data_IF_795979116878
#
_entry.id   IF_795979116878
#
_cell.length_a   1.000
_cell.length_b   1.000
_cell.length_c   1.000
_cell.angle_alpha   90.00
_cell.angle_beta   90.00
_cell.angle_gamma   90.00
#
_symmetry.space_group_name_H-M   'P 1'
#
loop_
_entity.id
_entity.type
_entity.pdbx_description
1 polymer ?
#
# COMPACT_ATOMS: atom_id res chain seq x y z
N UNK A 1 -39.35 21.69 -2.97
CA UNK A 1 -38.70 20.60 -2.77
C UNK A 1 -38.39 20.98 -1.16
N UNK A 2 -38.62 19.66 -0.57
CA UNK A 2 -37.80 19.65 0.87
C UNK A 2 -36.60 18.74 0.96
N UNK A 3 -35.04 20.30 0.98
CA UNK A 3 -34.04 19.69 1.12
C UNK A 3 -33.56 19.14 2.85
N UNK A 4 -33.64 17.59 3.30
CA UNK A 4 -33.53 16.93 4.10
C UNK A 4 -31.69 16.89 4.17
N UNK A 5 -31.77 17.21 5.66
CA UNK A 5 -30.37 17.42 5.78
C UNK A 5 -30.18 15.75 6.22
N UNK A 6 -28.73 14.97 5.87
CA UNK A 6 -28.74 13.19 6.55
C UNK A 6 -27.66 13.95 7.47
N UNK A 7 -27.63 13.43 8.62
CA UNK A 7 -26.29 13.42 9.79
C UNK A 7 -26.33 12.24 10.34
N UNK A 8 -25.06 11.21 10.29
CA UNK A 8 -24.51 10.50 10.23
C UNK A 8 -24.54 9.83 11.63
N UNK A 9 -25.03 10.40 13.01
CA UNK A 9 -24.56 10.46 14.24
C UNK A 9 -26.03 9.95 15.18
N UNK A 10 -27.47 9.89 14.21
CA UNK A 10 -28.06 9.43 15.00
C UNK A 10 -29.05 7.95 14.01
N UNK A 11 -29.42 7.18 15.19
CA UNK A 11 -29.76 5.72 15.01
C UNK A 11 -31.20 5.89 14.45
N UNK A 12 -31.74 7.05 14.34
CA UNK A 12 -33.43 6.98 14.06
C UNK A 12 -33.29 7.61 12.90
N UNK A 13 -33.30 7.33 11.71
CA UNK A 13 -34.31 7.41 10.62
C UNK A 13 -34.98 7.06 9.86
N UNK A 14 -36.37 7.86 9.61
CA UNK A 14 -36.95 7.54 8.89
C UNK A 14 -36.79 7.79 7.43
N UNK A 15 -36.65 7.06 6.78
CA UNK A 15 -36.57 7.17 5.28
C UNK A 15 -37.50 7.06 4.10
N UNK A 16 -37.80 7.95 3.59
CA UNK A 16 -38.71 7.98 2.21
C UNK A 16 -38.36 7.55 1.26
N UNK A 17 -39.14 6.52 0.42
CA UNK A 17 -38.72 6.01 -0.25
C UNK A 17 -39.32 6.61 -1.56
N UNK A 18 -38.53 7.69 -2.81
CA UNK A 18 -37.12 6.94 -3.44
C UNK A 18 -35.86 8.14 -2.54
N UNK A 19 -35.08 7.44 -2.00
CA UNK A 19 -33.99 8.51 -1.88
C UNK A 19 -32.62 7.93 -2.33
N UNK A 20 -31.71 8.46 -3.21
CA UNK A 20 -30.59 8.03 -3.85
C UNK A 20 -29.88 9.03 -3.14
N UNK A 21 -28.55 8.41 -2.07
CA UNK A 21 -27.53 8.77 -1.92
C UNK A 21 -25.75 8.32 -2.55
N UNK A 22 -25.30 9.56 -3.10
CA UNK A 22 -24.22 8.57 -3.61
C UNK A 22 -23.08 9.66 -2.37
N UNK A 23 -22.18 8.70 -2.82
CA UNK A 23 -20.57 9.53 -2.30
C UNK A 23 -19.60 8.98 -3.19
N UNK A 24 -18.71 9.86 -3.01
CA UNK A 24 -17.59 9.56 -3.99
C UNK A 24 -16.30 9.39 -2.88
N UNK A 25 -15.87 8.55 -2.92
CA UNK A 25 -14.45 8.06 -2.34
C UNK A 25 -13.18 8.37 -2.91
N UNK A 26 -12.38 9.29 -2.52
CA UNK A 26 -10.83 9.44 -2.85
C UNK A 26 -10.01 8.65 -1.93
N UNK A 27 -9.15 7.82 -2.92
CA UNK A 27 -8.32 7.01 -2.43
C UNK A 27 -6.79 7.61 -2.92
N UNK A 28 -5.99 8.36 -2.51
CA UNK A 28 -4.90 9.28 -2.93
C UNK A 28 -3.85 7.57 -3.32
N UNK A 29 -3.32 7.84 -4.44
CA UNK A 29 -2.16 6.93 -4.83
C UNK A 29 -1.07 7.98 -5.92
N UNK A 30 0.21 7.53 -4.59
CA UNK A 30 1.09 8.16 -5.01
C UNK A 30 2.29 7.11 -6.31
N UNK A 31 2.67 7.44 -7.41
CA UNK A 31 3.44 6.87 -7.88
C UNK A 31 5.03 7.76 -8.34
N UNK A 32 6.13 7.41 -7.65
CA UNK A 32 7.44 8.03 -7.81
C UNK A 32 8.48 7.48 -8.06
N UNK A 33 9.52 8.28 -9.04
CA UNK A 33 10.77 7.87 -8.79
C UNK A 33 11.73 8.02 -7.12
N UNK A 34 12.33 7.28 -6.99
CA UNK A 34 13.05 7.42 -5.43
C UNK A 34 14.17 8.03 -6.43
N UNK A 35 15.24 7.48 -6.99
CA UNK A 35 16.37 7.79 -7.45
C UNK A 35 17.50 7.35 -6.21
N UNK A 36 17.31 6.77 -6.23
CA UNK A 36 18.07 6.00 -4.89
C UNK A 36 19.36 5.59 -5.58
N UNK A 37 20.61 6.01 -4.62
CA UNK A 37 21.84 5.80 -5.54
C UNK A 37 21.98 4.31 -5.59
N UNK A 38 22.78 3.94 -6.47
CA UNK A 38 22.72 2.18 -7.08
C UNK A 38 23.76 1.67 -5.56
N UNK A 39 24.22 1.72 -4.36
CA UNK A 39 25.21 1.47 -3.73
C UNK A 39 23.92 0.95 -2.10
N UNK A 40 22.98 1.86 -2.28
CA UNK A 40 22.29 1.57 -1.41
C UNK A 40 20.96 0.83 -1.77
N UNK A 41 20.64 0.66 -3.02
CA UNK A 41 19.91 -0.68 -3.47
C UNK A 41 20.70 -1.62 -3.95
N UNK A 42 21.82 -2.01 -4.25
CA UNK A 42 22.91 -2.94 -3.97
C UNK A 42 22.54 -3.70 -2.51
N UNK A 43 23.07 -3.02 -1.92
CA UNK A 43 22.19 -3.23 0.09
C UNK A 43 21.43 -3.95 0.33
N UNK A 44 20.05 -2.87 -0.44
CA UNK A 44 18.64 -3.13 0.23
C UNK A 44 18.65 -5.39 -1.03
N UNK A 45 18.83 -5.15 -1.83
CA UNK A 45 18.63 -6.27 -2.59
C UNK A 45 19.65 -7.16 -2.15
N UNK A 46 21.19 -6.82 -1.21
CA UNK A 46 21.51 -7.69 -1.00
C UNK A 46 20.82 -8.52 0.75
N UNK A 47 20.67 -7.50 1.74
CA UNK A 47 19.84 -7.93 2.41
C UNK A 47 18.47 -8.73 2.23
N UNK A 48 17.83 -8.47 1.30
CA UNK A 48 16.36 -8.96 1.39
C UNK A 48 16.85 -10.37 0.67
N UNK A 49 18.06 -10.76 -0.09
CA UNK A 49 18.37 -12.27 -0.59
C UNK A 49 19.02 -13.02 0.06
N UNK A 50 18.88 -12.36 1.24
CA UNK A 50 20.23 -12.94 2.56
C UNK A 50 19.25 -13.52 3.30
N UNK A 51 18.32 -12.63 4.11
CA UNK A 51 17.28 -12.99 4.38
C UNK A 51 15.54 -13.23 4.31
N UNK A 52 15.48 -13.65 3.32
CA UNK A 52 14.14 -13.61 2.63
C UNK A 52 13.24 -14.76 2.72
N UNK A 53 14.14 -15.72 3.56
CA UNK A 53 13.44 -16.87 4.12
C UNK A 53 12.56 -16.70 5.23
N UNK A 54 12.85 -16.03 5.97
CA UNK A 54 12.64 -15.37 7.25
C UNK A 54 11.47 -16.10 7.80
N UNK A 55 10.43 -15.62 6.68
CA UNK A 55 8.85 -15.89 7.16
C UNK A 55 8.36 -16.84 6.66
N UNK A 56 9.22 -17.60 5.73
CA UNK A 56 8.90 -18.90 5.06
C UNK A 56 7.22 -18.99 5.02
N UNK A 57 6.87 -18.11 3.93
CA UNK A 57 5.90 -18.07 3.37
C UNK A 57 4.40 -17.73 4.54
N UNK A 58 4.37 -17.64 5.43
CA UNK A 58 3.67 -18.30 6.63
C UNK A 58 2.77 -16.14 6.47
N UNK A 59 2.97 -15.61 5.73
CA UNK A 59 1.86 -14.28 5.65
C UNK A 59 1.28 -14.29 4.15
N UNK A 60 0.63 -13.44 3.91
CA UNK A 60 -0.24 -13.11 2.72
C UNK A 60 0.94 -13.15 1.85
N UNK A 61 2.20 -12.60 2.10
CA UNK A 61 3.10 -12.65 0.62
C UNK A 61 3.64 -14.50 0.59
N UNK A 62 3.61 -15.11 -0.45
CA UNK A 62 3.41 -16.12 -1.03
C UNK A 62 4.58 -16.09 -2.00
N UNK A 63 5.84 -16.13 -1.14
CA UNK A 63 7.16 -15.65 -1.74
C UNK A 63 8.03 -15.44 -0.76
N UNK A 64 9.41 -15.43 -0.67
CA UNK A 64 10.57 -15.39 -0.50
C UNK A 64 10.87 -13.98 0.68
N UNK A 65 10.54 -13.97 1.95
CA UNK A 65 9.92 -12.88 3.22
C UNK A 65 10.95 -12.32 3.93
N UNK A 66 11.55 -11.34 3.92
CA UNK A 66 12.55 -11.15 5.39
C UNK A 66 11.38 -11.02 6.76
N UNK A 67 11.76 -10.61 7.72
CA UNK A 67 11.22 -10.54 8.73
C UNK A 67 10.95 -8.55 8.65
N UNK A 68 9.64 -9.05 9.60
CA UNK A 68 8.80 -7.52 9.36
C UNK A 68 10.02 -6.18 9.77
N UNK A 69 10.38 -6.31 10.50
CA UNK A 69 10.95 -5.13 11.21
C UNK A 69 12.54 -4.69 10.66
N UNK A 70 12.87 -4.95 9.56
CA UNK A 70 13.59 -5.03 8.68
C UNK A 70 14.50 -3.16 9.27
N UNK A 71 13.63 -2.54 9.35
CA UNK A 71 13.90 -1.11 9.36
C UNK A 71 14.81 -0.76 10.68
N UNK A 72 14.39 -1.53 11.81
CA UNK A 72 15.31 -1.68 12.95
C UNK A 72 16.13 -2.49 13.28
N UNK A 73 16.62 -3.05 12.07
CA UNK A 73 18.10 -3.81 12.10
C UNK A 73 18.98 -3.36 11.43
N UNK A 74 18.44 -2.59 9.84
CA UNK A 74 19.01 -1.95 8.89
C UNK A 74 19.37 -1.06 8.60
N UNK A 75 19.97 -0.02 8.22
CA UNK A 75 20.53 1.41 8.19
C UNK A 75 19.65 1.78 6.25
N UNK A 76 19.73 0.81 5.99
CA UNK A 76 19.05 0.91 4.16
C UNK A 76 17.62 0.96 4.90
N UNK A 77 17.48 -0.11 5.70
CA UNK A 77 16.06 -0.38 5.14
C UNK A 77 15.14 1.07 6.12
N UNK A 78 16.22 1.19 7.78
CA UNK A 78 15.73 2.85 8.46
C UNK A 78 15.34 3.94 6.95
N UNK A 79 16.42 3.82 6.54
CA UNK A 79 16.47 5.05 5.57
C UNK A 79 15.60 5.41 5.07
N UNK A 80 15.26 4.53 3.93
CA UNK A 80 13.57 4.48 3.27
C UNK A 80 12.55 4.57 3.93
N UNK A 81 12.48 4.15 5.33
CA UNK A 81 11.03 4.03 6.67
C UNK A 81 11.45 5.43 6.18
N UNK A 82 12.25 6.58 6.99
CA UNK A 82 12.31 7.64 7.44
C UNK A 82 11.96 8.51 6.35
N UNK A 83 12.44 8.21 5.25
CA UNK A 83 11.99 8.81 4.03
C UNK A 83 10.33 8.78 3.46
N UNK A 84 9.73 7.36 3.57
CA UNK A 84 8.20 7.27 3.72
C UNK A 84 7.86 7.96 4.55
N UNK A 85 8.33 8.15 5.89
CA UNK A 85 7.45 8.77 6.86
C UNK A 85 7.28 10.34 6.50
N UNK A 86 8.25 10.64 6.13
CA UNK A 86 8.26 12.49 5.79
C UNK A 86 7.54 12.69 4.55
N UNK A 87 7.38 12.06 3.97
CA UNK A 87 6.15 11.92 2.17
C UNK A 87 4.99 11.35 2.22
N UNK A 88 4.85 10.84 3.49
CA UNK A 88 3.04 10.39 3.77
C UNK A 88 2.75 11.70 4.93
N UNK A 89 3.71 12.11 5.77
CA UNK A 89 3.18 13.54 6.41
C UNK A 89 3.14 14.50 5.72
N UNK A 90 3.77 14.55 3.89
CA UNK A 90 3.89 15.57 3.09
C UNK A 90 2.24 15.44 2.47
N UNK A 91 1.78 14.45 2.51
CA UNK A 91 0.44 14.28 1.49
C UNK A 91 -0.64 14.55 2.61
N UNK A 92 -0.39 13.80 3.33
CA UNK A 92 -1.74 13.73 4.20
C UNK A 92 -2.19 15.38 4.16
N UNK A 93 -1.37 16.40 4.29
CA UNK A 93 -1.53 17.85 4.71
C UNK A 93 -1.88 18.15 6.41
N UNK A 94 -1.99 16.94 6.93
CA UNK A 94 -2.46 17.23 8.27
C UNK A 94 -1.10 16.66 9.33
N UNK A 95 -1.25 17.38 10.57
CA UNK A 95 -0.19 17.57 11.19
C UNK A 95 -0.06 16.50 12.15
N UNK A 96 -0.46 15.51 11.32
CA UNK A 96 -0.23 13.73 11.88
C UNK A 96 0.94 13.44 12.04
N UNK A 97 1.49 12.94 13.50
CA UNK A 97 2.96 11.92 13.35
C UNK A 97 2.34 10.65 13.17
N UNK A 98 3.44 9.63 12.11
CA UNK A 98 3.47 9.13 10.86
C UNK A 98 5.09 8.14 11.39
N UNK A 99 4.49 7.05 11.78
CA UNK A 99 5.90 6.10 12.04
C UNK A 99 5.48 4.93 11.34
N UNK A 100 6.53 4.31 10.64
CA UNK A 100 6.76 2.93 10.12
C UNK A 100 6.57 1.90 11.13
N UNK A 101 5.49 1.08 11.14
CA UNK A 101 5.01 0.13 11.81
C UNK A 101 5.55 -1.32 11.79
N UNK A 102 5.59 -1.21 10.09
CA UNK A 102 6.32 -2.63 9.42
C UNK A 102 7.23 -2.04 8.31
N UNK A 103 8.49 -2.81 8.15
CA UNK A 103 8.97 -2.48 7.16
C UNK A 103 10.18 -3.88 6.77
N UNK A 104 9.71 -4.43 5.53
CA UNK A 104 10.26 -5.55 5.31
C UNK A 104 10.23 -6.19 3.60
N UNK A 105 11.67 -6.70 2.82
CA UNK A 105 11.32 -7.20 1.67
C UNK A 105 11.00 -8.73 1.10
N UNK A 106 10.68 -8.38 -0.19
CA UNK A 106 10.19 -9.58 -0.83
C UNK A 106 10.73 -9.90 -1.94
N UNK A 107 11.09 -11.43 -2.50
CA UNK A 107 11.41 -11.33 -3.75
C UNK A 107 10.53 -12.64 -4.30
N UNK A 108 9.81 -12.34 -5.10
CA UNK A 108 8.93 -12.87 -6.07
C UNK A 108 9.50 -13.61 -7.16
N UNK A 109 9.52 -15.45 -7.54
CA UNK A 109 9.58 -15.57 -8.62
C UNK A 109 8.33 -15.94 -9.74
N UNK A 110 8.27 -16.96 -10.51
CA UNK A 110 7.53 -17.02 -11.43
C UNK A 110 6.32 -17.54 -10.49
N UNK A 111 5.45 -17.26 -10.69
CA UNK A 111 4.29 -18.02 -10.45
C UNK A 111 3.82 -17.47 -8.70
N UNK A 112 4.43 -16.46 -8.09
CA UNK A 112 4.45 -16.83 -6.33
C UNK A 112 3.64 -15.05 -7.14
N UNK A 113 3.10 -15.10 -5.40
CA UNK A 113 2.36 -13.79 -5.73
C UNK A 113 1.63 -13.39 -3.90
N UNK A 114 0.98 -11.94 -3.89
CA UNK A 114 0.52 -11.70 -2.64
C UNK A 114 -0.91 -11.75 -2.96
N UNK A 115 -1.27 -12.45 -1.71
CA UNK A 115 -2.91 -13.08 -1.82
C UNK A 115 -3.40 -11.43 -1.47
N UNK A 116 -4.72 -11.36 -1.96
CA UNK A 116 -5.33 -10.42 -2.27
C UNK A 116 -5.66 -10.12 -0.45
N UNK A 117 -5.38 -8.93 0.11
CA UNK A 117 -5.32 -8.13 1.44
C UNK A 117 -5.89 -6.94 1.73
N UNK A 118 -6.34 -6.16 2.83
CA UNK A 118 -6.44 -5.03 3.36
C UNK A 118 -5.45 -4.79 4.33
N UNK A 119 -5.33 -3.02 4.27
CA UNK A 119 -4.13 -2.65 4.81
C UNK A 119 -4.68 -1.95 6.12
N UNK A 120 -6.31 -2.10 6.61
CA UNK A 120 -7.20 -1.77 7.63
C UNK A 120 -6.10 -1.26 8.52
N UNK A 121 -6.56 -0.28 9.06
CA UNK A 121 -6.18 0.76 10.18
C UNK A 121 -4.42 1.29 10.03
N UNK A 122 -3.52 0.71 8.68
CA UNK A 122 -3.24 1.68 8.03
C UNK A 122 -3.28 3.16 7.81
N UNK A 123 -2.29 4.44 8.16
CA UNK A 123 -2.88 5.67 7.13
C UNK A 123 -2.47 5.57 5.46
N UNK A 124 -1.22 4.67 5.60
CA UNK A 124 -0.08 4.54 4.50
C UNK A 124 0.25 3.49 4.34
N UNK A 125 0.23 2.62 3.01
CA UNK A 125 0.84 1.25 2.18
C UNK A 125 1.93 1.89 1.72
N UNK A 126 2.99 1.18 1.43
CA UNK A 126 4.12 1.68 0.29
C UNK A 126 5.06 0.13 -0.25
N UNK A 127 5.04 0.07 -1.43
CA UNK A 127 5.72 -0.56 -2.25
C UNK A 127 6.89 -0.10 -2.83
N UNK A 128 8.48 -0.30 -2.33
CA UNK A 128 9.31 -0.18 -3.47
C UNK A 128 10.21 -0.80 -4.20
N UNK A 129 9.73 -0.86 -5.62
CA UNK A 129 10.17 -1.58 -6.58
C UNK A 129 11.92 -1.62 -6.79
N UNK A 130 12.86 -2.64 -6.33
CA UNK A 130 14.26 -2.27 -6.48
C UNK A 130 14.81 -3.30 -7.43
N UNK A 131 13.72 -4.78 -8.28
CA UNK A 131 13.96 -4.95 -8.70
C UNK A 131 12.62 -5.37 -9.92
N UNK A 132 11.93 -5.16 -10.96
CA UNK A 132 10.98 -5.19 -12.11
C UNK A 132 11.39 -6.02 -13.39
N UNK A 133 11.25 -7.07 -13.42
CA UNK A 133 11.29 -7.83 -14.69
C UNK A 133 10.23 -7.05 -16.05
N UNK A 134 10.65 -7.40 -17.01
CA UNK A 134 10.17 -6.83 -17.79
C UNK A 134 8.62 -7.36 -18.29
N UNK A 135 8.44 -8.71 -17.78
CA UNK A 135 7.07 -9.74 -17.82
C UNK A 135 6.18 -9.32 -16.42
N UNK A 136 6.80 -8.43 -15.53
CA UNK A 136 5.94 -8.33 -14.15
C UNK A 136 4.94 -8.28 -14.27
N UNK A 137 3.86 -9.15 -13.22
CA UNK A 137 2.79 -8.44 -13.23
C UNK A 137 2.21 -7.44 -12.66
N UNK A 138 1.10 -6.47 -12.30
CA UNK A 138 0.85 -5.50 -12.30
C UNK A 138 0.98 -5.72 -10.65
N UNK A 139 0.73 -4.20 -9.92
CA UNK A 139 0.34 -4.03 -8.50
C UNK A 139 -1.40 -3.72 -9.14
N UNK A 140 -1.66 -4.83 -8.53
CA UNK A 140 -3.39 -4.96 -8.56
C UNK A 140 -4.30 -4.34 -7.48
N UNK A 141 -5.14 -3.12 -7.45
CA UNK A 141 -6.28 -2.89 -6.46
C UNK A 141 -7.12 -3.21 -6.89
N UNK A 142 -8.26 -3.86 -6.11
CA UNK A 142 -9.18 -4.78 -6.14
C UNK A 142 -10.88 -4.37 -5.37
N UNK A 143 -11.59 -4.24 -5.70
CA UNK A 143 -12.54 -3.82 -4.55
C UNK A 143 -12.86 -2.12 -3.94
N UNK A 144 -11.68 -1.72 -4.87
CA UNK A 144 -12.19 0.10 -4.53
C UNK A 144 -13.74 0.30 -4.44
N UNK A 145 -13.86 1.04 -3.38
CA UNK A 145 -15.57 1.79 -3.27
C UNK A 145 -16.79 0.88 -2.87
N UNK A 146 -17.04 0.75 -2.23
CA UNK A 146 -18.39 0.04 -1.96
C UNK A 146 -19.23 0.63 -2.91
N UNK A 147 -19.07 0.26 -4.19
CA UNK A 147 -20.08 0.50 -5.28
C UNK A 147 -21.87 -0.46 -5.08
N UNK A 148 -22.37 0.32 -6.14
CA UNK A 148 -23.48 -1.26 -5.85
C UNK A 148 -23.73 -2.09 -5.60
N UNK A 149 -24.24 -3.23 -4.98
CA UNK A 149 -23.99 -4.34 -4.69
C UNK A 149 -24.08 -5.51 -6.03
N UNK A 150 -22.46 -5.49 -5.84
CA UNK A 150 -22.10 -6.34 -6.97
C UNK A 150 -21.27 -6.22 -7.53
N UNK A 151 -20.97 -4.66 -7.72
CA UNK A 151 -19.83 -3.49 -8.74
C UNK A 151 -18.62 -3.10 -8.18
N UNK A 152 -17.76 -4.06 -8.25
CA UNK A 152 -16.18 -3.79 -7.89
C UNK A 152 -15.88 -2.79 -8.61
N UNK A 153 -15.09 -1.91 -8.88
CA UNK A 153 -13.75 -1.05 -9.26
C UNK A 153 -12.39 -1.90 -9.26
N UNK A 154 -11.17 -2.24 -10.12
CA UNK A 154 -9.96 -2.83 -10.19
C UNK A 154 -9.01 -2.10 -11.21
N UNK A 155 -8.27 -1.44 -10.94
CA UNK A 155 -6.91 -0.82 -11.65
C UNK A 155 -5.58 -1.98 -11.40
N UNK A 156 -5.47 -1.56 -12.36
CA UNK A 156 -3.84 -2.01 -12.53
C UNK A 156 -2.81 -0.90 -12.89
N UNK A 157 -1.62 -0.90 -11.88
CA UNK A 157 -0.37 -0.11 -12.01
C UNK A 157 0.86 -1.25 -12.10
N UNK A 158 1.45 -1.45 -12.83
CA UNK A 158 3.01 -1.24 -13.45
C UNK A 158 4.27 -0.84 -13.15
N UNK A 159 4.49 -1.32 -12.04
CA UNK A 159 5.65 -0.44 -12.06
C UNK A 159 6.64 -0.82 -12.51
N UNK A 160 8.30 0.39 -12.17
CA UNK A 160 8.95 0.08 -13.03
C UNK A 160 10.14 0.12 -11.91
N UNK A 161 11.21 -0.55 -12.22
CA UNK A 161 12.51 -0.21 -11.15
C UNK A 161 12.67 1.54 -10.31
N UNK A 162 13.09 0.83 -8.89
CA UNK A 162 13.06 2.64 -8.70
C UNK A 162 11.49 2.82 -8.42
N UNK A 163 10.39 2.38 -8.63
CA UNK A 163 9.06 3.18 -8.41
C UNK A 163 8.99 2.63 -7.27
N UNK A 164 8.59 4.04 -6.03
CA UNK A 164 7.89 3.83 -4.81
C UNK A 164 6.17 4.28 -4.97
N UNK A 165 5.52 2.93 -5.24
CA UNK A 165 4.00 2.97 -4.62
C UNK A 165 3.61 3.49 -3.05
N UNK A 166 2.72 4.70 -3.08
CA UNK A 166 2.18 4.96 -1.69
C UNK A 166 0.41 4.56 -1.95
N UNK A 167 -0.19 4.10 -1.02
CA UNK A 167 -1.74 3.82 -1.00
C UNK A 167 -2.33 4.03 0.24
#
# INVERSE_FOLDING_TARGET
>A
MNKRKCTVESTDYEVEFPMTVSATVRCPIELRKLNLNKDTRSSLIKLILEHGDEQNHSSNVKADMTDWFMHTRYKEFKELSIFTEALSKKISKDNIDVMTFDCWGAVYRKGEETIKHTHWGNLWSWCYYLKVPIDSPPFRFEDIGGGEAGKTASFDIYPQEDDLLMF
#
